data_IF_264137915610
#
_entry.id   IF_264137915610
#
_cell.length_a   1.000
_cell.length_b   1.000
_cell.length_c   1.000
_cell.angle_alpha   90.00
_cell.angle_beta   90.00
_cell.angle_gamma   90.00
#
_symmetry.space_group_name_H-M   'P 1'
#
loop_
_entity.id
_entity.type
_entity.pdbx_description
1 polymer ?
#
# COMPACT_ATOMS: atom_id res chain seq x y z
N UNK A 1 20.40 -18.42 -9.01
CA UNK A 1 20.32 -16.96 -7.91
C UNK A 1 19.20 -16.42 -8.03
N UNK A 2 18.41 -16.38 -6.71
CA UNK A 2 17.61 -15.44 -6.22
C UNK A 2 17.79 -14.12 -5.96
N UNK A 3 17.11 -13.40 -6.12
CA UNK A 3 17.54 -11.96 -5.90
C UNK A 3 16.84 -11.26 -4.84
N UNK A 4 17.72 -11.48 -3.83
CA UNK A 4 17.25 -10.72 -2.86
C UNK A 4 16.36 -9.41 -2.80
N UNK A 5 15.38 -9.03 -2.79
CA UNK A 5 14.55 -7.87 -3.34
C UNK A 5 13.51 -7.75 -2.19
N UNK A 6 13.59 -7.15 -0.99
CA UNK A 6 13.48 -6.74 0.29
C UNK A 6 13.01 -5.04 0.40
N UNK A 7 12.08 -4.90 0.69
CA UNK A 7 11.48 -3.37 1.27
C UNK A 7 10.82 -3.22 2.48
N UNK A 8 11.63 -2.31 3.49
CA UNK A 8 10.82 -2.32 4.45
C UNK A 8 9.63 -0.74 4.45
N UNK A 9 8.25 -1.70 4.18
CA UNK A 9 6.77 -0.97 4.00
C UNK A 9 7.09 0.34 4.73
N UNK A 10 7.03 0.32 6.15
CA UNK A 10 7.30 1.80 7.08
C UNK A 10 7.81 3.05 6.73
N UNK A 11 9.39 2.58 6.10
CA UNK A 11 10.11 3.56 5.95
C UNK A 11 10.33 3.76 4.27
N UNK A 12 10.13 2.35 3.64
CA UNK A 12 9.82 2.77 2.24
C UNK A 12 11.60 1.83 1.85
N UNK A 13 12.50 1.90 2.79
CA UNK A 13 13.85 1.66 2.70
C UNK A 13 13.83 -0.01 1.85
N UNK A 14 14.60 -0.09 0.39
CA UNK A 14 14.81 -0.80 -0.19
C UNK A 14 16.43 -1.63 0.84
N UNK A 15 15.87 -2.81 0.97
CA UNK A 15 17.30 -3.37 1.74
C UNK A 15 17.53 -5.22 1.25
N UNK A 16 18.62 -5.19 1.62
CA UNK A 16 19.16 -6.63 1.15
C UNK A 16 19.13 -8.08 1.85
N UNK A 17 18.69 -7.91 3.39
CA UNK A 17 18.35 -8.52 4.39
C UNK A 17 16.87 -8.74 5.41
N UNK A 18 16.59 -9.49 5.16
CA UNK A 18 15.10 -8.96 6.06
C UNK A 18 15.44 -8.72 7.65
N UNK A 19 15.66 -7.49 7.70
CA UNK A 19 15.59 -6.53 8.59
C UNK A 19 15.84 -5.00 8.17
N UNK A 20 15.04 -3.91 8.45
CA UNK A 20 15.47 -2.68 8.69
C UNK A 20 16.23 -2.27 9.28
N UNK A 21 17.49 -1.38 8.76
CA UNK A 21 18.31 -0.66 9.71
C UNK A 21 17.80 0.60 10.39
N UNK A 22 17.08 1.54 9.34
CA UNK A 22 16.38 2.37 10.11
C UNK A 22 15.05 1.93 11.22
N UNK A 23 14.32 1.26 11.04
CA UNK A 23 13.24 1.09 12.15
C UNK A 23 13.92 0.15 12.95
N UNK A 24 14.84 -0.39 13.31
CA UNK A 24 15.73 -1.92 13.98
C UNK A 24 14.52 -2.84 13.81
N UNK A 25 13.69 -3.57 13.15
CA UNK A 25 12.47 -4.21 13.20
C UNK A 25 12.96 -4.68 11.43
N UNK A 26 12.44 -6.59 12.31
CA UNK A 26 12.16 -7.61 10.82
C UNK A 26 10.71 -7.61 10.55
N UNK A 27 9.88 -7.20 11.22
CA UNK A 27 8.75 -7.35 11.33
C UNK A 27 7.57 -6.47 10.16
N UNK A 28 8.32 -5.72 9.39
CA UNK A 28 7.91 -4.71 8.33
C UNK A 28 8.53 -4.89 7.06
N UNK A 29 9.07 -6.14 6.59
CA UNK A 29 9.94 -6.51 5.52
C UNK A 29 8.76 -7.08 4.44
N UNK A 30 8.73 -6.91 3.08
CA UNK A 30 7.96 -6.95 2.43
C UNK A 30 9.05 -7.51 1.72
N UNK A 31 8.74 -8.83 0.90
CA UNK A 31 9.34 -9.77 -0.28
C UNK A 31 9.05 -9.00 -1.40
N UNK A 32 9.43 -8.56 -2.25
CA UNK A 32 8.80 -7.84 -3.50
C UNK A 32 8.81 -8.41 -4.82
N UNK A 33 9.23 -10.18 -4.44
CA UNK A 33 9.31 -11.03 -5.40
C UNK A 33 8.04 -11.57 -5.45
N UNK A 34 7.61 -11.84 -4.49
CA UNK A 34 5.88 -11.87 -3.92
C UNK A 34 5.15 -10.86 -4.10
N UNK A 35 4.05 -11.24 -5.02
CA UNK A 35 3.12 -10.44 -6.12
C UNK A 35 2.43 -9.58 -5.00
N UNK A 36 2.20 -10.44 -3.79
CA UNK A 36 1.22 -9.72 -3.15
C UNK A 36 1.97 -8.50 -1.97
N UNK A 37 2.82 -8.92 -1.75
CA UNK A 37 4.27 -8.13 -1.09
C UNK A 37 4.28 -7.11 -1.94
N UNK A 38 4.95 -6.93 -3.24
CA UNK A 38 5.24 -5.95 -4.67
C UNK A 38 3.46 -5.22 -4.71
N UNK A 39 2.81 -5.58 -4.57
CA UNK A 39 1.43 -4.99 -4.69
C UNK A 39 1.52 -3.76 -3.29
N UNK A 40 1.33 -4.41 -2.36
CA UNK A 40 1.14 -3.31 -0.83
C UNK A 40 2.53 -2.29 -1.15
N UNK A 41 3.71 -3.10 -1.67
CA UNK A 41 5.00 -1.75 -1.21
C UNK A 41 4.44 -0.42 -2.62
N UNK A 42 4.11 -0.78 -3.44
CA UNK A 42 3.30 -0.08 -4.70
C UNK A 42 2.19 0.95 -4.25
N UNK A 43 1.85 0.79 -3.00
CA UNK A 43 0.75 1.33 -2.53
C UNK A 43 -0.48 0.74 -3.69
N UNK A 44 -0.52 -0.23 -3.83
CA UNK A 44 -1.87 -0.88 -4.18
C UNK A 44 -3.26 -0.27 -4.29
N UNK A 45 -3.03 -0.37 -2.94
CA UNK A 45 -5.07 -0.51 -2.19
C UNK A 45 -5.10 1.01 -2.35
N UNK A 46 -4.36 1.95 -2.08
CA UNK A 46 -4.47 3.33 -2.11
C UNK A 46 -4.40 3.86 -3.35
N UNK A 47 -3.93 3.25 -4.15
CA UNK A 47 -4.60 3.25 -6.09
C UNK A 47 -6.10 3.23 -6.22
N UNK A 48 -6.31 1.40 -5.93
CA UNK A 48 -7.50 0.96 -6.16
C UNK A 48 -8.85 2.09 -5.53
N UNK A 49 -8.54 2.47 -4.23
CA UNK A 49 -9.50 3.52 -3.83
C UNK A 49 -9.58 4.67 -4.01
N UNK A 50 -8.62 5.20 -4.81
CA UNK A 50 -8.48 6.32 -5.42
C UNK A 50 -9.48 5.96 -6.92
N UNK A 51 -8.86 5.08 -7.44
CA UNK A 51 -9.41 4.90 -8.86
C UNK A 51 -11.32 4.76 -8.53
N UNK A 52 -11.86 4.00 -7.55
CA UNK A 52 -12.81 3.74 -7.29
C UNK A 52 -13.65 5.29 -7.05
N UNK A 53 -12.69 5.59 -6.39
CA UNK A 53 -13.51 7.44 -5.99
C UNK A 53 -13.59 8.60 -7.53
N UNK A 54 -12.45 8.29 -8.42
CA UNK A 54 -12.57 9.15 -9.83
C UNK A 54 -13.40 8.01 -10.28
N UNK A 55 -14.01 7.10 -10.26
CA UNK A 55 -15.39 6.42 -11.61
C UNK A 55 -16.44 6.69 -10.21
N UNK A 56 -16.33 7.28 -9.49
CA UNK A 56 -17.86 7.78 -8.55
C UNK A 56 -18.27 8.69 -9.77
N UNK A 57 -19.61 8.04 -10.48
CA UNK A 57 -20.77 9.49 -11.29
C UNK A 57 -20.93 10.25 -10.19
N UNK A 58 -20.67 11.93 -10.12
CA UNK A 58 -20.90 12.96 -9.82
C UNK A 58 -22.05 12.92 -9.38
N UNK A 59 -22.62 12.34 -8.58
CA UNK A 59 -24.19 12.46 -7.87
C UNK A 59 -24.03 11.59 -6.25
N UNK A 60 -23.45 12.50 -5.53
CA UNK A 60 -23.74 12.80 -4.10
C UNK A 60 -24.95 14.29 -4.42
N UNK A 61 -25.89 14.22 -5.40
CA UNK A 61 -26.84 15.35 -4.83
C UNK A 61 -27.18 14.99 -3.76
N UNK A 62 -27.38 16.38 -2.91
CA UNK A 62 -27.55 16.74 -1.83
C UNK A 62 -28.72 16.40 -1.51
N UNK A 63 -29.29 14.87 -0.60
CA UNK A 63 -30.60 14.97 -0.54
C UNK A 63 -30.62 14.25 0.99
N UNK A 64 -30.16 15.20 2.03
CA UNK A 64 -30.53 14.91 3.48
C UNK A 64 -31.33 15.83 3.51
N UNK A 65 -32.57 15.31 2.83
CA UNK A 65 -33.83 15.54 3.54
C UNK A 65 -33.64 15.22 5.35
N UNK A 66 -34.08 16.21 5.88
CA UNK A 66 -34.16 15.92 7.49
C UNK A 66 -35.22 15.38 7.28
N UNK A 67 -35.53 14.24 8.17
CA UNK A 67 -36.78 14.06 8.45
C UNK A 67 -36.28 13.42 9.82
N UNK A 68 -36.73 14.26 10.86
CA UNK A 68 -38.03 14.50 11.96
C UNK A 68 -37.28 15.66 12.91
#
# INVERSE_FOLDING_TARGET
MMINNFQCHNCGLKVEIRSCPVCETNVHILDLNNPMDAFIASGGFVKALAQTCDSSPERVVKSSKEMS
#
